data_IF_941445268002
#
_entry.id   IF_941445268002
#
_cell.length_a   1.000
_cell.length_b   1.000
_cell.length_c   1.000
_cell.angle_alpha   90.00
_cell.angle_beta   90.00
_cell.angle_gamma   90.00
#
_symmetry.space_group_name_H-M   'P 1'
#
loop_
_entity.id
_entity.type
_entity.pdbx_description
1 polymer ?
#
# COMPACT_ATOMS: atom_id res chain seq x y z
N UNK A 1 7.15 -16.23 -0.85
CA UNK A 1 6.98 -16.48 0.65
C UNK A 1 5.27 -17.20 0.37
N UNK A 2 5.65 -17.76 2.14
CA UNK A 2 4.92 -18.51 2.33
C UNK A 2 3.92 -18.28 4.03
N UNK A 3 2.96 -18.43 4.17
CA UNK A 3 2.14 -18.31 5.26
C UNK A 3 2.89 -18.07 6.46
N UNK A 4 4.11 -18.79 6.84
CA UNK A 4 4.71 -18.90 7.85
C UNK A 4 5.85 -17.76 7.84
N UNK A 5 6.24 -17.26 6.76
CA UNK A 5 6.86 -16.03 6.61
C UNK A 5 6.96 -14.47 6.75
N UNK A 6 5.13 -14.80 6.23
CA UNK A 6 4.01 -13.47 6.27
C UNK A 6 3.71 -13.19 7.53
N UNK A 7 3.56 -14.04 8.70
CA UNK A 7 3.50 -14.23 9.84
C UNK A 7 4.55 -14.32 10.81
N UNK A 8 5.64 -14.37 10.95
CA UNK A 8 6.59 -13.75 11.06
C UNK A 8 7.13 -12.18 11.16
N UNK A 9 6.88 -12.38 9.62
CA UNK A 9 7.42 -10.42 9.12
C UNK A 9 6.14 -9.55 10.05
N UNK A 10 4.95 -9.83 10.42
CA UNK A 10 4.03 -9.18 11.21
C UNK A 10 4.01 -8.75 12.37
N UNK A 11 4.69 -10.00 13.47
CA UNK A 11 5.43 -10.40 15.06
C UNK A 11 6.77 -8.67 14.94
N UNK A 12 7.23 -9.52 13.70
CA UNK A 12 9.15 -8.47 14.04
C UNK A 12 7.92 -6.54 13.55
N UNK A 13 7.27 -6.91 13.01
CA UNK A 13 6.69 -5.04 12.97
C UNK A 13 5.61 -4.68 13.92
N UNK A 14 5.08 -5.32 14.76
CA UNK A 14 4.41 -4.93 15.91
C UNK A 14 4.92 -3.49 16.43
N UNK A 15 6.33 -3.49 17.16
CA UNK A 15 6.93 -2.50 17.70
C UNK A 15 7.07 -1.16 16.77
N UNK A 16 7.51 -1.65 15.46
CA UNK A 16 7.18 -0.55 14.70
C UNK A 16 6.22 0.54 14.95
N UNK A 17 5.01 -0.46 14.35
CA UNK A 17 3.95 0.57 14.35
C UNK A 17 3.47 1.58 15.66
N UNK A 18 3.82 1.07 16.77
CA UNK A 18 3.86 1.87 17.96
C UNK A 18 4.90 3.51 18.16
N UNK A 19 6.40 2.83 17.87
CA UNK A 19 7.08 3.77 17.85
C UNK A 19 7.34 5.12 16.50
N UNK A 20 6.61 4.58 15.29
CA UNK A 20 6.28 5.57 14.41
C UNK A 20 4.99 6.46 14.62
N UNK A 21 4.06 5.86 15.09
CA UNK A 21 2.87 6.46 16.15
C UNK A 21 3.36 7.65 16.97
N UNK A 22 4.45 6.80 18.03
CA UNK A 22 5.03 8.35 18.93
C UNK A 22 5.39 9.27 18.26
N UNK A 23 6.46 8.90 17.76
CA UNK A 23 7.35 9.83 16.39
C UNK A 23 6.12 10.99 15.82
N UNK A 24 5.49 10.52 15.18
CA UNK A 24 3.84 11.24 14.80
C UNK A 24 3.49 12.06 16.09
N UNK A 25 3.46 11.53 16.83
CA UNK A 25 2.77 12.51 17.97
C UNK A 25 3.57 13.14 18.42
N UNK A 26 4.99 13.00 18.67
CA UNK A 26 5.76 13.85 18.84
C UNK A 26 6.59 15.07 18.41
N UNK A 27 5.92 15.05 16.63
CA UNK A 27 6.11 16.30 15.32
C UNK A 27 7.87 16.14 15.41
N UNK A 28 7.85 14.61 15.45
CA UNK A 28 9.33 14.17 14.88
C UNK A 28 9.50 14.57 13.36
N UNK A 29 10.93 14.94 13.18
CA UNK A 29 11.43 14.73 12.06
C UNK A 29 11.22 14.03 10.93
N UNK A 30 11.21 13.88 9.77
CA UNK A 30 10.92 12.77 8.69
C UNK A 30 12.28 11.54 8.96
N UNK A 31 13.14 12.47 9.58
CA UNK A 31 14.94 11.85 9.20
C UNK A 31 14.79 10.43 9.98
N UNK A 32 13.88 10.95 11.55
CA UNK A 32 13.62 10.09 12.46
C UNK A 32 12.15 9.06 12.18
N UNK A 33 11.77 9.38 11.73
CA UNK A 33 10.61 8.62 10.26
C UNK A 33 11.01 7.41 9.87
N UNK A 34 11.65 8.10 8.61
CA UNK A 34 13.10 7.65 8.24
C UNK A 34 13.90 6.43 8.54
N UNK A 35 14.36 6.89 9.90
CA UNK A 35 15.21 5.69 10.88
C UNK A 35 14.47 4.42 11.26
N UNK A 36 13.14 5.08 11.75
CA UNK A 36 12.43 3.70 12.27
C UNK A 36 12.19 2.77 11.05
N UNK A 37 11.47 3.57 9.93
CA UNK A 37 11.37 2.27 9.03
C UNK A 37 12.36 1.59 8.09
N UNK A 38 13.82 1.93 8.58
CA UNK A 38 14.83 1.18 7.89
C UNK A 38 15.42 0.48 9.14
N UNK A 39 14.98 0.92 10.52
CA UNK A 39 15.83 -0.28 11.61
C UNK A 39 14.14 -1.63 11.08
N UNK A 40 12.66 -1.32 10.84
CA UNK A 40 12.04 -2.18 11.15
C UNK A 40 11.95 -2.76 9.36
N UNK A 41 12.27 -2.51 8.14
CA UNK A 41 12.63 -2.85 7.10
C UNK A 41 13.93 -4.09 8.23
N UNK A 42 15.19 -4.05 8.67
CA UNK A 42 15.73 -4.49 8.79
C UNK A 42 15.37 -5.84 9.69
N UNK A 43 14.40 -5.49 10.88
CA UNK A 43 13.86 -6.20 11.69
C UNK A 43 13.09 -7.36 10.87
N UNK A 44 12.48 -6.91 9.84
CA UNK A 44 11.67 -7.85 9.30
C UNK A 44 12.84 -8.76 8.11
N UNK A 45 13.24 -8.11 7.38
CA UNK A 45 14.77 -9.08 6.53
C UNK A 45 15.25 -10.17 7.54
N UNK A 46 15.73 -9.94 8.88
CA UNK A 46 15.92 -10.76 9.95
C UNK A 46 15.16 -11.83 10.05
N UNK A 47 13.69 -12.02 10.20
CA UNK A 47 12.87 -12.57 10.55
C UNK A 47 12.19 -13.54 9.44
N UNK A 48 13.05 -12.40 8.43
CA UNK A 48 11.84 -13.25 6.99
C UNK A 48 13.19 -14.18 6.65
N UNK A 49 14.29 -14.40 6.97
CA UNK A 49 15.60 -15.11 6.33
C UNK A 49 16.27 -14.21 4.94
N UNK A 50 16.12 -12.87 4.58
CA UNK A 50 16.10 -11.70 3.82
C UNK A 50 15.07 -11.74 3.30
N UNK A 51 13.99 -12.89 3.19
CA UNK A 51 12.65 -12.36 2.39
C UNK A 51 12.02 -11.27 2.11
N UNK A 52 12.01 -10.14 0.93
CA UNK A 52 11.10 -9.04 1.35
C UNK A 52 9.73 -9.07 1.28
N UNK A 53 8.89 -9.09 2.35
CA UNK A 53 7.53 -9.36 2.69
C UNK A 53 6.71 -8.15 2.30
N UNK A 54 7.10 -7.04 2.87
CA UNK A 54 5.99 -5.66 3.41
C UNK A 54 7.10 -4.52 2.96
N UNK A 55 8.28 -4.75 2.53
CA UNK A 55 9.13 -3.43 2.27
C UNK A 55 8.37 -2.01 1.95
N UNK A 56 7.34 -2.18 1.01
CA UNK A 56 6.10 -1.33 -0.07
C UNK A 56 5.46 -0.51 1.49
N UNK A 57 5.12 -1.86 2.00
CA UNK A 57 3.94 -1.31 2.90
C UNK A 57 4.40 -0.76 4.46
N UNK A 58 5.59 -1.02 4.98
CA UNK A 58 6.51 -0.43 6.08
C UNK A 58 6.50 1.24 5.67
N UNK A 59 6.98 1.10 4.62
CA UNK A 59 7.38 2.70 3.68
C UNK A 59 5.67 3.59 3.99
N UNK A 60 5.15 3.20 3.42
CA UNK A 60 3.78 3.87 3.45
C UNK A 60 2.94 4.05 4.21
N UNK A 61 2.73 2.15 5.32
CA UNK A 61 2.11 2.78 6.36
C UNK A 61 2.27 3.04 7.30
N UNK A 62 3.83 2.78 7.21
CA UNK A 62 4.58 4.51 8.41
C UNK A 62 4.37 5.74 8.30
N UNK A 63 4.31 6.32 7.27
CA UNK A 63 3.97 7.33 7.15
C UNK A 63 2.07 7.72 7.27
N UNK A 64 1.58 7.24 6.95
CA UNK A 64 0.05 7.30 7.54
C UNK A 64 -0.51 7.06 8.38
N UNK A 65 0.46 6.26 9.51
CA UNK A 65 0.36 5.60 11.01
C UNK A 65 1.00 6.92 11.84
N UNK A 66 2.18 7.72 11.19
CA UNK A 66 2.72 8.66 11.60
C UNK A 66 2.03 10.10 11.69
N UNK A 67 1.27 10.17 10.29
CA UNK A 67 0.48 11.45 10.35
C UNK A 67 -1.11 11.49 11.27
N UNK A 68 -1.49 10.55 10.87
CA UNK A 68 -2.89 10.06 11.67
C UNK A 68 -2.71 10.36 13.25
N UNK A 69 -1.27 9.67 14.04
CA UNK A 69 -1.39 9.69 15.43
C UNK A 69 -0.95 11.24 15.17
N UNK A 70 -0.08 11.71 14.49
CA UNK A 70 0.08 13.58 14.77
C UNK A 70 -0.94 14.24 14.50
N UNK A 71 -2.27 14.08 13.70
CA UNK A 71 -3.63 14.86 13.60
C UNK A 71 -4.65 14.66 14.67
N UNK A 72 -4.31 13.40 14.97
CA UNK A 72 -5.28 12.99 16.53
C UNK A 72 -4.68 13.50 17.92
N UNK A 73 -3.26 13.74 18.11
CA UNK A 73 -2.59 14.72 18.98
C UNK A 73 -3.19 16.13 18.49
N UNK A 74 -3.15 16.77 17.72
CA UNK A 74 -3.25 17.94 17.50
C UNK A 74 -4.80 18.73 17.37
N UNK A 75 -5.73 17.57 16.84
CA UNK A 75 -7.16 18.25 17.16
C UNK A 75 -7.73 17.21 17.67
N UNK A 76 -7.47 16.46 18.61
CA UNK A 76 -8.29 15.66 19.65
C UNK A 76 -9.57 14.53 19.12
N UNK A 77 -9.24 14.35 18.09
CA UNK A 77 -10.25 13.86 17.08
C UNK A 77 -9.76 12.88 16.21
N UNK A 78 -10.41 12.03 15.42
CA UNK A 78 -10.22 11.08 14.45
C UNK A 78 -10.44 11.69 13.23
N UNK A 79 -9.41 11.86 12.29
CA UNK A 79 -8.88 12.76 11.24
C UNK A 79 -9.72 11.60 10.03
N UNK A 80 -10.07 11.99 9.19
CA UNK A 80 -10.72 11.21 8.06
C UNK A 80 -9.36 10.70 7.36
N UNK A 81 -9.55 9.59 6.33
CA UNK A 81 -8.49 8.96 5.62
C UNK A 81 -7.92 10.27 4.29
N UNK A 82 -8.44 10.79 3.98
CA UNK A 82 -8.28 11.74 2.71
C UNK A 82 -7.17 12.70 3.99
N UNK A 83 -7.69 13.30 4.63
CA UNK A 83 -7.12 14.41 5.86
C UNK A 83 -5.27 13.65 6.39
N UNK A 84 -5.64 12.27 6.31
CA UNK A 84 -4.37 11.86 6.87
C UNK A 84 -3.30 12.10 5.05
N UNK A 85 -3.62 11.06 4.80
CA UNK A 85 -3.23 11.26 3.16
C UNK A 85 -2.33 12.50 2.89
N UNK A 86 -3.19 13.43 3.13
CA UNK A 86 -3.28 15.31 2.69
C UNK A 86 -1.57 15.72 3.68
N UNK A 87 -2.07 15.00 4.90
CA UNK A 87 -0.96 15.66 6.29
C UNK A 87 0.55 14.70 5.81
N UNK A 88 0.64 13.62 5.31
CA UNK A 88 1.78 13.49 4.64
C UNK A 88 2.52 14.07 3.53
N UNK A 89 1.93 14.89 2.74
CA UNK A 89 2.06 15.90 1.86
C UNK A 89 2.67 17.01 2.35
N UNK A 90 1.64 17.77 3.56
CA UNK A 90 2.02 19.08 3.95
C UNK A 90 2.99 19.04 5.12
N UNK A 91 3.61 17.71 5.80
CA UNK A 91 4.23 18.06 6.66
C UNK A 91 5.92 17.60 6.08
N UNK A 92 5.52 16.47 5.40
CA UNK A 92 6.86 15.81 4.46
C UNK A 92 6.96 15.91 3.05
N UNK A 93 6.65 16.85 2.37
CA UNK A 93 6.84 17.14 1.31
C UNK A 93 7.97 16.77 0.51
N UNK A 94 8.51 17.95 0.60
CA UNK A 94 9.92 18.37 0.41
C UNK A 94 11.24 17.61 0.91
N UNK A 95 10.83 16.90 2.25
CA UNK A 95 12.25 15.95 2.76
C UNK A 95 11.82 14.67 2.19
N UNK A 96 10.56 14.47 1.77
CA UNK A 96 10.34 13.33 0.55
C UNK A 96 11.19 13.02 0.02
N UNK A 97 11.17 14.28 -0.98
CA UNK A 97 11.87 14.24 -2.44
C UNK A 97 13.72 14.47 -1.99
N UNK A 98 13.33 14.95 -0.99
CA UNK A 98 15.18 15.34 -0.69
C UNK A 98 15.76 14.47 -0.27
N UNK A 99 15.56 13.11 0.50
CA UNK A 99 15.85 12.45 1.07
C UNK A 99 16.54 11.53 0.04
N UNK A 100 17.91 11.05 0.72
CA UNK A 100 19.25 10.67 -0.11
C UNK A 100 18.63 8.81 -0.41
N UNK A 101 18.86 8.63 -1.99
CA UNK A 101 17.93 7.97 -2.93
C UNK A 101 19.89 7.10 -2.70
N UNK A 102 19.07 5.44 -2.06
CA UNK A 102 20.25 3.81 -2.56
C UNK A 102 19.89 4.58 -4.22
N UNK A 103 20.98 4.58 -4.64
CA UNK A 103 20.72 3.97 -6.79
C UNK A 103 20.78 2.50 -6.54
N UNK A 104 21.61 1.90 -6.16
CA UNK A 104 21.35 0.37 -6.25
C UNK A 104 20.63 -0.36 -5.78
N UNK A 105 19.46 0.21 -4.78
CA UNK A 105 18.19 -0.26 -4.54
C UNK A 105 17.56 -0.37 -5.44
N UNK A 106 17.45 -2.03 -5.69
CA UNK A 106 16.47 -2.64 -6.32
C UNK A 106 15.16 -1.88 -7.64
N UNK A 107 14.76 -1.02 -6.38
CA UNK A 107 13.37 -0.79 -6.42
C UNK A 107 13.60 0.65 -7.13
N UNK A 108 14.85 1.94 -6.94
CA UNK A 108 15.37 2.73 -7.65
C UNK A 108 15.82 2.04 -9.26
N UNK A 109 16.77 1.46 -9.16
CA UNK A 109 17.10 0.93 -10.44
C UNK A 109 15.16 0.73 -11.55
N UNK A 110 14.85 -0.25 -10.91
CA UNK A 110 13.43 -0.57 -11.64
C UNK A 110 12.98 0.85 -12.02
N UNK A 111 12.62 1.44 -10.97
CA UNK A 111 12.15 2.83 -11.42
C UNK A 111 12.63 3.55 -12.54
N UNK A 112 13.90 3.71 -12.61
CA UNK A 112 14.57 4.53 -13.63
C UNK A 112 14.70 3.74 -14.99
N UNK A 113 14.20 2.55 -14.68
CA UNK A 113 14.23 1.52 -15.66
C UNK A 113 12.99 1.82 -16.80
N UNK A 114 11.65 1.89 -16.21
CA UNK A 114 10.40 1.69 -16.53
C UNK A 114 10.15 3.11 -16.64
N UNK A 115 10.39 4.60 -16.17
CA UNK A 115 9.98 5.58 -16.22
C UNK A 115 8.76 5.56 -14.97
N UNK A 116 8.66 4.99 -13.96
CA UNK A 116 7.33 5.20 -13.09
C UNK A 116 7.78 5.35 -11.88
N UNK A 117 6.45 6.47 -11.66
CA UNK A 117 7.62 7.54 -9.79
C UNK A 117 6.90 6.30 -8.84
N UNK A 118 7.78 6.38 -8.20
CA UNK A 118 7.83 6.00 -6.71
C UNK A 118 7.28 6.06 -5.40
N UNK A 119 7.46 5.06 -4.45
CA UNK A 119 6.34 5.31 -3.23
C UNK A 119 6.78 6.89 -2.65
N UNK A 120 7.73 7.11 -2.54
CA UNK A 120 8.25 8.56 -2.08
C UNK A 120 7.39 9.56 -3.04
N UNK A 121 7.33 9.71 -4.33
CA UNK A 121 6.85 10.84 -5.02
C UNK A 121 5.14 10.45 -4.69
N UNK A 122 4.41 9.18 -4.69
CA UNK A 122 3.29 9.01 -4.32
C UNK A 122 3.00 9.40 -3.11
N UNK A 123 3.83 9.40 -1.89
CA UNK A 123 3.66 9.58 -0.76
C UNK A 123 3.93 11.31 -0.75
N UNK A 124 4.63 12.15 -1.11
CA UNK A 124 4.80 13.67 -1.66
C UNK A 124 3.76 14.04 -1.75
N UNK A 125 3.15 13.80 -3.39
CA UNK A 125 1.85 13.74 -3.98
C UNK A 125 0.50 13.40 -2.95
N UNK A 126 0.67 13.65 -1.35
CA UNK A 126 -0.30 12.70 -0.15
C UNK A 126 -1.24 11.89 -1.08
N UNK A 127 -0.52 10.72 -1.78
CA UNK A 127 -1.11 9.37 -2.36
C UNK A 127 -2.43 9.29 -3.52
N UNK A 128 -2.13 10.18 -3.99
CA UNK A 128 -3.41 9.94 -5.02
C UNK A 128 -4.28 9.09 -5.35
N UNK A 129 -3.67 7.41 -5.25
CA UNK A 129 -4.52 6.62 -5.67
C UNK A 129 -4.92 5.89 -4.16
N UNK A 130 -4.59 6.19 -3.14
CA UNK A 130 -5.20 6.04 -1.77
C UNK A 130 -6.71 7.29 -2.06
N UNK A 131 -6.74 8.44 -1.98
CA UNK A 131 -7.81 9.15 -2.07
C UNK A 131 -8.55 9.32 -3.13
N UNK A 132 -8.11 9.22 -4.34
CA UNK A 132 -9.11 8.82 -5.45
C UNK A 132 -9.61 7.24 -5.76
N UNK A 133 -8.92 6.89 -5.48
CA UNK A 133 -8.91 5.09 -5.81
C UNK A 133 -9.42 4.14 -4.53
N UNK A 134 -8.74 4.07 -3.93
CA UNK A 134 -8.64 3.35 -3.01
C UNK A 134 -9.52 3.36 -1.94
N UNK A 135 -9.65 4.70 -0.97
CA UNK A 135 -10.67 4.55 -0.44
C UNK A 135 -12.27 5.14 -0.37
N UNK A 136 -12.50 5.88 -1.56
CA UNK A 136 -14.03 5.90 -2.23
C UNK A 136 -14.45 4.58 -2.52
N UNK A 137 -13.89 3.87 -3.21
CA UNK A 137 -14.22 2.26 -3.70
C UNK A 137 -14.23 1.45 -2.90
N UNK A 138 -13.64 1.16 -1.10
CA UNK A 138 -13.64 0.58 -0.42
C UNK A 138 -14.80 0.98 0.82
N UNK A 139 -14.96 2.60 1.12
CA UNK A 139 -16.44 3.03 1.55
C UNK A 139 -17.71 2.90 1.18
N UNK A 140 -17.37 3.31 -0.36
CA UNK A 140 -18.97 2.64 -1.08
C UNK A 140 -18.92 1.07 -1.24
N UNK A 141 -18.18 0.42 -1.29
CA UNK A 141 -18.46 -0.87 -1.58
C UNK A 141 -19.21 -1.15 0.71
N UNK A 142 -18.50 -1.08 1.45
CA UNK A 142 -18.74 -0.91 2.44
C UNK A 142 -20.20 -0.76 3.21
N UNK A 143 -20.73 1.03 2.46
CA UNK A 143 -21.67 1.64 2.59
C UNK A 143 -23.04 1.10 1.78
N UNK A 144 -22.61 0.11 0.77
CA UNK A 144 -23.53 -0.74 0.14
C UNK A 144 -24.15 -2.12 1.16
N UNK A 145 -23.32 -2.30 2.35
CA UNK A 145 -23.58 -3.58 3.06
C UNK A 145 -22.44 -4.57 2.20
N UNK A 146 -21.88 -4.76 1.12
CA UNK A 146 -21.15 -5.59 0.97
C UNK A 146 -20.11 -6.02 1.59
N UNK A 147 -19.92 -7.45 1.43
CA UNK A 147 -18.95 -7.89 2.92
C UNK A 147 -17.80 -7.73 2.96
N UNK A 148 -16.64 -7.66 3.76
CA UNK A 148 -15.53 -7.43 4.26
C UNK A 148 -14.78 -7.56 3.12
N UNK A 149 -14.46 -9.17 3.25
CA UNK A 149 -13.77 -9.36 1.70
C UNK A 149 -14.02 -9.29 0.44
N UNK A 150 -15.14 -9.27 0.15
CA UNK A 150 -15.87 -8.54 -0.92
C UNK A 150 -15.10 -6.94 -1.40
N UNK A 151 -15.93 -6.37 -0.50
CA UNK A 151 -15.28 -4.98 -0.09
C UNK A 151 -13.53 -4.84 -0.72
N UNK A 152 -12.61 -5.53 -0.29
CA UNK A 152 -11.34 -5.55 -0.40
C UNK A 152 -10.79 -6.46 -1.57
N UNK A 153 -11.78 -7.59 -1.84
CA UNK A 153 -11.44 -7.81 -4.02
C UNK A 153 -11.66 -6.47 -4.17
N UNK A 154 -12.87 -5.92 -4.64
CA UNK A 154 -13.30 -5.04 -5.29
C UNK A 154 -12.19 -3.54 -5.62
N UNK A 155 -11.66 -3.37 -4.26
CA UNK A 155 -10.84 -2.86 -3.66
C UNK A 155 -9.75 -2.71 -4.65
N UNK A 156 -9.34 -3.76 -4.74
CA UNK A 156 -7.41 -4.59 -5.28
C UNK A 156 -7.66 -4.20 -6.45
N UNK A 157 -8.62 -5.02 -6.77
CA UNK A 157 -9.22 -4.67 -8.69
C UNK A 157 -9.41 -3.58 -9.12
N UNK A 158 -9.60 -2.97 -8.70
CA UNK A 158 -9.47 -1.23 -8.82
C UNK A 158 -8.24 -0.77 -8.83
N UNK A 159 -7.39 -1.15 -7.75
CA UNK A 159 -6.26 -0.43 -8.16
C UNK A 159 -4.98 -1.26 -8.85
N UNK A 160 -5.59 -2.35 -8.54
CA UNK A 160 -4.89 -3.45 -10.34
C UNK A 160 -4.76 -2.82 -11.57
N UNK A 161 -6.67 -2.19 -11.72
CA UNK A 161 -6.62 -1.41 -13.52
C UNK A 161 -5.78 -0.25 -13.00
N UNK A 162 -5.53 0.51 -12.10
CA UNK A 162 -4.74 1.72 -12.31
C UNK A 162 -3.43 2.20 -11.61
N UNK A 163 -2.80 1.06 -11.21
CA UNK A 163 -1.33 1.55 -10.62
C UNK A 163 -0.38 0.86 -11.46
N UNK A 164 0.28 2.18 -11.72
CA UNK A 164 2.13 1.13 -12.73
C UNK A 164 2.79 0.57 -11.43
N UNK A 165 1.94 -1.14 -11.38
CA UNK A 165 2.83 -1.59 -10.55
C UNK A 165 4.29 -2.39 -10.94
N UNK A 166 5.25 -1.71 -9.78
CA UNK A 166 6.77 -2.49 -10.39
C UNK A 166 6.81 -3.87 -9.97
N UNK A 167 6.33 -4.21 -9.08
CA UNK A 167 6.56 -6.14 -8.77
C UNK A 167 5.48 -6.60 -10.45
N UNK A 168 4.82 -6.01 -11.08
CA UNK A 168 3.90 -6.53 -12.12
C UNK A 168 5.22 -6.34 -13.57
N UNK A 169 5.57 -5.14 -13.32
CA UNK A 169 6.84 -4.69 -14.20
C UNK A 169 8.12 -5.31 -14.42
N UNK A 170 8.67 -5.84 -12.59
CA UNK A 170 9.53 -6.46 -13.26
C UNK A 170 9.76 -7.76 -13.34
N UNK A 171 7.85 -8.37 -12.81
CA UNK A 171 8.08 -9.65 -13.27
C UNK A 171 7.70 -10.29 -14.66
N UNK A 172 6.78 -9.71 -15.29
CA UNK A 172 6.00 -9.90 -16.54
C UNK A 172 7.08 -8.24 -17.52
N UNK A 173 7.05 -7.44 -17.52
CA UNK A 173 7.25 -6.27 -18.36
C UNK A 173 5.76 -5.18 -18.23
N UNK A 174 5.90 -4.34 -19.54
CA UNK A 174 4.87 -3.93 -19.30
C UNK A 174 3.63 -4.85 -20.31
N UNK A 175 4.01 -5.87 -20.79
CA UNK A 175 2.24 -6.77 -21.41
C UNK A 175 2.52 -7.75 -20.29
N UNK A 176 2.95 -7.74 -18.88
CA UNK A 176 2.41 -8.24 -17.81
C UNK A 176 1.55 -7.46 -16.76
N UNK A 177 2.22 -6.01 -17.18
CA UNK A 177 1.49 -5.13 -16.36
C UNK A 177 -0.21 -4.94 -16.96
N UNK A 178 0.14 -4.93 -18.67
CA UNK A 178 -1.17 -4.53 -19.74
C UNK A 178 -1.99 -6.06 -19.25
N UNK A 179 -1.49 -7.03 -19.85
CA UNK A 179 -2.46 -8.42 -18.84
C UNK A 179 -3.29 -7.86 -17.86
N UNK A 180 -2.57 -7.62 -16.35
CA UNK A 180 -3.12 -7.59 -15.05
C UNK A 180 -3.67 -6.49 -15.14
N UNK A 181 -3.39 -5.29 -15.79
CA UNK A 181 -4.38 -4.22 -15.53
C UNK A 181 -6.20 -4.55 -16.49
N UNK A 182 -5.44 -4.95 -17.82
CA UNK A 182 -6.60 -6.05 -18.68
C UNK A 182 -7.85 -6.64 -17.78
N UNK A 183 -7.25 -7.87 -16.92
CA UNK A 183 -7.83 -8.82 -16.73
C UNK A 183 -9.06 -8.11 -15.43
N UNK A 184 -7.99 -6.90 -14.76
CA UNK A 184 -9.23 -6.53 -13.58
C UNK A 184 -10.17 -5.24 -13.71
N UNK A 185 -9.71 -4.52 -15.32
CA UNK A 185 -10.93 -4.29 -15.71
C UNK A 185 -12.25 -5.26 -16.28
N UNK A 186 -11.60 -6.15 -17.10
CA UNK A 186 -12.47 -7.30 -17.00
C UNK A 186 -13.69 -7.82 -16.65
N UNK A 187 -12.85 -7.95 -15.30
CA UNK A 187 -13.75 -8.36 -14.14
C UNK A 187 -14.48 -7.34 -13.68
N UNK A 188 -13.95 -6.12 -13.08
CA UNK A 188 -14.98 -5.01 -12.82
C UNK A 188 -15.74 -4.75 -14.04
N UNK A 189 -15.78 -4.40 -15.04
CA UNK A 189 -16.99 -4.42 -16.08
C UNK A 189 -17.83 -5.33 -15.79
N UNK A 190 -17.64 -6.74 -15.65
CA UNK A 190 -18.36 -7.77 -15.64
C UNK A 190 -19.25 -7.56 -14.62
N UNK A 191 -19.45 -6.72 -13.43
CA UNK A 191 -19.99 -6.57 -12.59
C UNK A 191 -19.37 -6.50 -11.16
N UNK A 192 -17.64 -6.95 -11.31
CA UNK A 192 -17.00 -7.12 -9.96
C UNK A 192 -17.73 -7.73 -8.67
N UNK A 193 -17.64 -8.09 -7.82
CA UNK A 193 -17.96 -8.49 -6.33
C UNK A 193 -19.37 -8.78 -6.63
N UNK A 194 -20.29 -7.53 -7.09
CA UNK A 194 -21.80 -7.75 -7.24
C UNK A 194 -22.36 -9.24 -7.85
N UNK A 195 -21.34 -10.07 -9.22
CA UNK A 195 -22.10 -11.46 -9.62
C UNK A 195 -21.76 -12.22 -8.82
N UNK A 196 -22.68 -13.05 -9.29
CA UNK A 196 -22.90 -14.32 -8.34
C UNK A 196 -21.68 -15.55 -7.78
N UNK A 197 -20.97 -15.40 -9.11
CA UNK A 197 -19.63 -16.38 -9.34
C UNK A 197 -18.16 -15.57 -8.90
N UNK A 198 -18.45 -14.31 -8.57
CA UNK A 198 -17.41 -13.40 -8.44
C UNK A 198 -15.86 -13.88 -7.68
N UNK A 199 -15.96 -14.99 -6.62
CA UNK A 199 -15.19 -15.51 -5.86
C UNK A 199 -14.83 -16.73 -6.87
N UNK A 200 -15.24 -17.65 -7.84
CA UNK A 200 -14.72 -18.12 -8.51
C UNK A 200 -13.53 -17.45 -10.04
N UNK A 201 -14.56 -16.36 -10.44
CA UNK A 201 -13.77 -15.66 -11.31
C UNK A 201 -12.18 -15.11 -10.68
N UNK A 202 -12.66 -14.23 -9.44
CA UNK A 202 -11.16 -13.76 -8.56
C UNK A 202 -10.53 -15.04 -8.78
N UNK A 203 -10.67 -16.36 -8.52
CA UNK A 203 -9.93 -17.41 -8.18
C UNK A 203 -9.34 -17.52 -9.56
N UNK A 204 -10.08 -18.01 -10.89
CA UNK A 204 -9.19 -17.86 -12.27
C UNK A 204 -8.44 -16.84 -12.76
N UNK A 205 -8.63 -15.36 -12.27
CA UNK A 205 -7.71 -14.56 -12.34
C UNK A 205 -6.42 -14.47 -11.63
N UNK A 206 -6.48 -14.90 -10.47
CA UNK A 206 -5.64 -15.84 -9.55
C UNK A 206 -4.63 -16.58 -10.37
N UNK A 207 -5.07 -17.86 -10.67
CA UNK A 207 -4.39 -18.71 -11.67
C UNK A 207 -4.04 -17.91 -11.96
N UNK A 208 -4.43 -16.69 -14.09
CA UNK A 208 -3.91 -16.60 -14.71
C UNK A 208 -2.77 -15.89 -14.14
N UNK A 209 -2.91 -15.41 -13.45
CA UNK A 209 -1.43 -14.21 -12.35
C UNK A 209 -0.20 -15.34 -12.12
N UNK A 210 -0.62 -16.41 -11.57
CA UNK A 210 0.13 -17.41 -11.13
C UNK A 210 0.86 -18.18 -11.99
N UNK A 211 0.19 -18.63 -12.78
CA UNK A 211 1.01 -19.28 -14.23
C UNK A 211 1.63 -18.34 -15.43
N UNK A 212 1.86 -16.83 -14.86
CA UNK A 212 2.16 -15.58 -15.95
C UNK A 212 3.64 -15.23 -14.87
N UNK A 213 3.52 -16.01 -13.75
CA UNK A 213 4.49 -15.19 -12.59
C UNK A 213 3.89 -13.85 -12.46
N UNK A 214 3.10 -13.55 -12.27
CA UNK A 214 2.61 -12.08 -11.71
C UNK A 214 2.32 -11.77 -10.42
N UNK A 215 2.82 -10.67 -9.39
CA UNK A 215 2.26 -10.73 -8.70
C UNK A 215 2.15 -8.90 -8.41
N UNK A 216 0.65 -8.68 -8.47
CA UNK A 216 0.32 -7.19 -8.06
C UNK A 216 0.36 -6.70 -6.66
N UNK A 217 1.87 -6.60 -5.93
CA UNK A 217 2.34 -6.21 -5.09
C UNK A 217 2.29 -4.90 -4.50
N UNK A 218 2.67 -3.52 -5.30
CA UNK A 218 2.22 -2.31 -5.16
C UNK A 218 0.46 -2.25 -5.07
N UNK A 219 -0.01 -2.78 -5.58
CA UNK A 219 -1.44 -2.73 -5.70
C UNK A 219 -2.41 -3.44 -4.10
N UNK A 220 -1.34 -4.05 -3.77
CA UNK A 220 -1.93 -5.11 -2.42
C UNK A 220 -1.14 -3.86 -1.37
N UNK A 221 -0.17 -3.82 -1.51
CA UNK A 221 0.34 -2.82 -0.06
C UNK A 221 -0.72 -0.71 -0.69
N UNK A 222 -1.15 -0.91 -1.25
CA UNK A 222 -2.03 0.44 -1.24
C UNK A 222 -3.48 -0.17 -1.20
N UNK A 223 -3.68 -1.31 -1.01
CA UNK A 223 -4.85 -1.95 -0.31
C UNK A 223 -4.61 -1.79 0.96
N UNK A 224 -4.17 -2.68 1.59
CA UNK A 224 -3.09 -2.72 2.99
C UNK A 224 -3.51 -0.96 3.72
N UNK A 225 -3.06 0.29 2.91
CA UNK A 225 -2.93 1.31 3.36
C UNK A 225 -3.93 2.07 3.38
N UNK A 226 -5.35 1.47 2.51
CA UNK A 226 -6.56 2.20 2.39
C UNK A 226 -7.39 1.24 3.55
N UNK A 227 -7.05 0.03 4.07
CA UNK A 227 -8.02 -0.95 4.87
C UNK A 227 -7.96 -0.02 6.46
N UNK A 228 -6.12 0.47 6.46
CA UNK A 228 -5.83 1.13 7.57
C UNK A 228 -6.43 2.43 7.91
N UNK A 229 -6.15 3.09 7.04
CA UNK A 229 -6.92 4.26 6.96
C UNK A 229 -8.86 4.49 6.83
N UNK A 230 -9.18 3.52 6.36
CA UNK A 230 -10.81 2.93 6.67
C UNK A 230 -11.34 2.82 8.10
N UNK A 231 -10.22 2.11 8.72
CA UNK A 231 -10.25 1.25 10.04
C UNK A 231 -10.03 2.08 11.13
N UNK A 232 -8.79 2.90 10.81
CA UNK A 232 -9.11 4.15 12.23
C UNK A 232 -9.76 5.08 12.40
N UNK A 233 -10.61 5.35 10.68
CA UNK A 233 -11.71 6.19 11.29
C UNK A 233 -12.60 6.10 11.76
N UNK A 234 -12.90 4.53 12.09
CA UNK A 234 -13.64 4.00 13.29
C UNK A 234 -13.40 3.64 14.70
N UNK A 235 -12.13 4.30 15.39
CA UNK A 235 -11.39 3.82 16.16
C UNK A 235 -11.36 5.00 17.35
#
# INVERSE_FOLDING_TARGET
MDASTFLRSLFALRGYFVAIAAAGMADAPFATLRQRGIEAERAMLRATGGVNTHRGAIFSLGLLVAAAARLRRQHSAVADGIAVCNAVAIHWHDALLDAPLDPHSHGQRMRRRHGVAGVREQAAAGFPLLREVALPTLRRALRAGVAYDAAMAQTLLQLIARTDDLNLLQRGGRDGLRFAQRSARGFLEAGGVAQPDWRQQLAHLGEAFVARRLSPGGSADLLACACFLQRQEAA
#
